data_IF_594926170152
#
_entry.id   IF_594926170152
#
_cell.length_a   1.000
_cell.length_b   1.000
_cell.length_c   1.000
_cell.angle_alpha   90.00
_cell.angle_beta   90.00
_cell.angle_gamma   90.00
#
_symmetry.space_group_name_H-M   'P 1'
#
loop_
_entity.id
_entity.type
_entity.pdbx_description
1 polymer ?
#
# COMPACT_ATOMS: atom_id res chain seq x y z
N UNK A 1 -10.98 42.66 -36.09
CA UNK A 1 -10.84 41.94 -35.29
C UNK A 1 -10.41 42.14 -34.12
N UNK A 2 -10.65 41.65 -32.72
CA UNK A 2 -9.55 41.79 -31.43
C UNK A 2 -8.28 40.54 -31.27
N UNK A 3 -7.43 41.24 -31.44
CA UNK A 3 -6.22 40.49 -30.93
C UNK A 3 -6.12 40.54 -29.31
N UNK A 4 -6.15 39.02 -28.55
CA UNK A 4 -5.82 39.36 -27.56
C UNK A 4 -5.21 38.11 -27.78
N UNK A 5 -3.84 37.66 -27.86
CA UNK A 5 -3.00 36.91 -27.64
C UNK A 5 -3.01 36.30 -26.21
N UNK A 6 -3.68 35.59 -25.97
CA UNK A 6 -4.25 35.05 -24.27
C UNK A 6 -4.22 33.46 -23.82
N UNK A 7 -3.78 32.80 -24.83
CA UNK A 7 -3.15 31.15 -24.21
C UNK A 7 -2.15 31.61 -23.05
N UNK A 8 -2.98 31.28 -22.20
CA UNK A 8 -2.72 31.23 -20.48
C UNK A 8 -2.27 29.70 -20.60
N UNK A 9 -1.04 29.41 -20.79
CA UNK A 9 -0.85 27.90 -20.30
C UNK A 9 -1.29 27.52 -18.85
N UNK A 10 -2.66 27.29 -18.61
CA UNK A 10 -3.36 27.38 -17.54
C UNK A 10 -3.25 25.06 -17.58
N UNK A 11 -2.44 24.78 -16.53
CA UNK A 11 -1.43 23.89 -15.80
C UNK A 11 -2.99 23.43 -15.10
N UNK A 12 -3.63 22.43 -15.49
CA UNK A 12 -4.53 21.66 -14.72
C UNK A 12 -3.83 20.97 -13.93
N UNK A 13 -3.03 21.14 -12.87
CA UNK A 13 -2.70 20.34 -11.69
C UNK A 13 -3.49 20.42 -10.73
N UNK A 14 -4.23 19.71 -10.74
CA UNK A 14 -5.42 19.70 -9.56
C UNK A 14 -5.31 18.21 -8.83
N UNK A 15 -4.12 17.70 -8.70
CA UNK A 15 -4.48 16.04 -8.44
C UNK A 15 -4.68 16.04 -7.03
N UNK A 16 -5.51 14.93 -6.73
CA UNK A 16 -5.44 14.42 -5.30
C UNK A 16 -4.65 13.74 -4.49
N UNK A 17 -4.32 14.03 -3.07
CA UNK A 17 -3.05 12.56 -2.47
C UNK A 17 -3.85 11.21 -2.73
N UNK A 18 -2.82 10.49 -2.98
CA UNK A 18 -3.39 9.22 -3.03
C UNK A 18 -3.81 8.75 -1.55
N UNK A 19 -4.99 7.78 -1.68
CA UNK A 19 -5.64 7.60 -0.45
C UNK A 19 -5.25 5.59 -0.28
N UNK A 20 -4.59 5.30 1.26
CA UNK A 20 -4.21 4.36 1.48
C UNK A 20 -5.08 3.24 1.65
N UNK A 21 -5.70 3.01 0.85
CA UNK A 21 -6.66 2.08 0.31
C UNK A 21 -6.28 0.90 0.30
N UNK A 22 -7.06 -0.46 0.04
CA UNK A 22 -6.12 -2.03 0.01
C UNK A 22 -6.56 -2.40 0.95
N UNK A 23 -5.94 -3.85 0.87
CA UNK A 23 -5.88 -4.90 1.75
C UNK A 23 -4.80 -4.45 2.43
N UNK A 24 -5.17 -4.64 3.84
CA UNK A 24 -4.50 -4.80 4.99
C UNK A 24 -4.01 -6.62 5.95
N UNK A 25 -4.83 -7.38 5.59
CA UNK A 25 -4.41 -8.32 6.63
C UNK A 25 -4.52 -9.19 5.38
N UNK A 26 -3.92 -10.32 4.72
CA UNK A 26 -3.45 -11.12 3.50
C UNK A 26 -4.17 -12.49 3.66
N UNK A 27 -4.50 -13.13 2.69
CA UNK A 27 -5.06 -14.71 3.27
C UNK A 27 -4.18 -15.14 3.68
N UNK A 28 -4.74 -16.34 4.67
CA UNK A 28 -3.34 -16.82 5.52
C UNK A 28 -3.03 -16.08 6.76
N UNK A 29 -3.18 -15.24 6.79
CA UNK A 29 -2.79 -14.16 7.90
C UNK A 29 -4.08 -14.02 9.26
N UNK A 30 -3.16 -14.25 10.42
CA UNK A 30 -4.52 -14.26 11.68
C UNK A 30 -4.48 -12.59 11.46
N UNK A 31 -6.08 -12.70 12.10
CA UNK A 31 -6.60 -11.43 12.36
C UNK A 31 -7.17 -11.11 13.86
N UNK A 32 -7.14 -10.00 14.62
CA UNK A 32 -7.71 -10.19 16.18
C UNK A 32 -9.12 -9.41 15.43
N UNK A 33 -10.15 -9.69 16.44
CA UNK A 33 -11.17 -9.01 16.60
C UNK A 33 -11.31 -7.80 16.60
N UNK A 34 -11.73 -7.10 15.82
CA UNK A 34 -12.00 -5.34 15.32
C UNK A 34 -10.97 -5.05 14.38
N UNK A 35 -9.91 -6.31 13.98
CA UNK A 35 -8.69 -5.70 12.79
C UNK A 35 -9.67 -5.45 11.50
N UNK A 36 -8.43 -4.08 11.11
CA UNK A 36 -9.36 -4.12 9.35
C UNK A 36 -8.64 -4.86 8.43
N UNK A 37 -9.63 -5.81 7.85
CA UNK A 37 -9.16 -6.51 6.67
C UNK A 37 -8.66 -5.79 5.14
N UNK A 38 -9.89 -5.19 4.83
CA UNK A 38 -9.64 -4.66 3.98
C UNK A 38 -10.37 -2.58 3.57
N UNK A 39 -9.51 -1.97 2.94
CA UNK A 39 -10.07 -0.70 2.90
C UNK A 39 -10.14 -0.36 1.77
N UNK A 40 -11.93 0.02 1.20
CA UNK A 40 -12.24 0.06 -0.24
C UNK A 40 -12.74 0.44 -0.53
N UNK A 41 -13.37 0.99 -2.01
CA UNK A 41 -13.97 1.88 -2.68
C UNK A 41 -15.46 1.37 -2.95
N UNK A 42 -16.49 1.26 -2.82
CA UNK A 42 -17.27 0.49 -3.38
C UNK A 42 -16.95 -0.97 -2.21
N UNK A 43 -17.85 -2.17 -3.01
CA UNK A 43 -17.64 -3.61 -2.23
C UNK A 43 -17.21 -4.80 -3.21
N UNK A 44 -15.52 -4.28 -3.79
CA UNK A 44 -14.82 -5.33 -4.78
C UNK A 44 -14.44 -6.72 -4.01
N UNK A 45 -14.61 -6.77 -2.05
CA UNK A 45 -14.63 -8.00 -1.79
C UNK A 45 -15.83 -7.86 -0.50
N UNK A 46 -16.49 -8.72 -0.62
CA UNK A 46 -18.00 -8.52 0.35
C UNK A 46 -17.50 -9.85 1.49
N UNK A 47 -18.61 -8.90 2.57
CA UNK A 47 -18.36 -9.64 4.03
C UNK A 47 -18.67 -10.85 3.60
N UNK A 48 -18.06 -12.15 4.45
CA UNK A 48 -18.30 -13.37 4.14
C UNK A 48 -18.17 -13.71 6.05
N UNK A 49 -18.25 -15.09 6.31
CA UNK A 49 -18.10 -15.05 7.83
C UNK A 49 -17.44 -14.67 8.60
N UNK A 50 -17.55 -13.96 9.59
CA UNK A 50 -17.15 -13.86 10.92
C UNK A 50 -16.20 -12.41 10.12
N UNK A 51 -17.11 -11.44 9.52
CA UNK A 51 -16.88 -10.19 8.99
C UNK A 51 -17.87 -9.37 8.56
N UNK A 52 -17.67 -8.03 9.18
CA UNK A 52 -18.54 -6.98 9.80
C UNK A 52 -18.21 -5.98 7.91
N UNK A 53 -19.06 -5.03 7.86
CA UNK A 53 -19.07 -3.93 6.81
C UNK A 53 -19.20 -2.69 7.52
N UNK A 54 -18.35 -2.09 7.19
CA UNK A 54 -18.34 -0.50 7.72
C UNK A 54 -19.42 0.56 6.54
N UNK A 55 -19.75 1.56 6.93
CA UNK A 55 -20.11 2.68 6.43
C UNK A 55 -19.45 3.44 5.20
N UNK A 56 -17.90 3.01 4.79
CA UNK A 56 -17.51 3.52 3.95
C UNK A 56 -16.74 1.82 3.35
N UNK A 57 -17.97 0.95 3.13
CA UNK A 57 -17.60 -0.21 2.85
C UNK A 57 -16.04 -1.42 3.14
N UNK A 58 -15.47 -0.65 4.28
CA UNK A 58 -14.36 -1.15 4.94
C UNK A 58 -14.82 -2.49 5.53
N UNK A 59 -14.45 -3.78 5.32
CA UNK A 59 -14.29 -4.93 5.67
C UNK A 59 -13.47 -5.21 7.37
N UNK A 60 -13.64 -5.88 8.14
CA UNK A 60 -13.39 -5.59 9.43
C UNK A 60 -13.70 -7.03 9.99
N UNK A 61 -12.88 -7.43 11.06
CA UNK A 61 -12.58 -8.85 11.56
C UNK A 61 -13.70 -8.85 12.69
N UNK A 62 -14.72 -9.43 12.77
CA UNK A 62 -15.80 -9.96 14.28
C UNK A 62 -15.34 -10.67 15.33
N UNK A 63 -14.13 -12.22 14.52
CA UNK A 63 -13.41 -12.62 15.34
C UNK A 63 -12.30 -12.95 15.42
N UNK A 64 -11.52 -13.55 16.26
CA UNK A 64 -9.91 -13.95 16.21
C UNK A 64 -9.80 -15.34 15.26
N UNK A 65 -9.15 -14.87 14.34
CA UNK A 65 -9.38 -16.08 13.54
C UNK A 65 -8.18 -15.91 12.17
N UNK A 66 -8.10 -16.59 11.11
CA UNK A 66 -7.53 -16.81 10.05
C UNK A 66 -8.30 -16.29 8.84
N UNK A 67 -7.67 -15.11 7.95
CA UNK A 67 -8.24 -14.43 7.25
C UNK A 67 -8.15 -15.17 5.66
N UNK A 68 -9.77 -15.66 5.19
CA UNK A 68 -9.70 -16.53 3.72
C UNK A 68 -10.43 -15.99 2.63
N UNK A 69 -10.29 -15.44 1.47
CA UNK A 69 -10.63 -14.95 0.34
C UNK A 69 -11.01 -16.22 -0.13
N UNK A 70 -12.28 -16.33 -0.86
CA UNK A 70 -13.06 -17.18 -1.85
C UNK A 70 -13.84 -16.49 -2.86
N UNK A 71 -13.65 -16.84 -4.01
CA UNK A 71 -14.58 -16.11 -5.75
C UNK A 71 -15.57 -17.07 -5.57
N UNK A 72 -16.69 -17.02 -5.38
CA UNK A 72 -17.89 -17.57 -6.13
C UNK A 72 -18.35 -17.75 -7.52
N UNK A 73 -19.24 -18.41 -8.01
CA UNK A 73 -19.45 -18.47 -9.13
C UNK A 73 -19.98 -17.45 -9.96
N UNK A 74 -20.59 -15.89 -9.01
CA UNK A 74 -21.02 -14.78 -9.69
C UNK A 74 -19.48 -13.72 -9.82
N UNK A 75 -18.20 -14.75 -10.03
CA UNK A 75 -17.29 -13.47 -9.65
C UNK A 75 -16.76 -12.58 -8.95
N UNK A 76 -17.64 -12.50 -7.93
CA UNK A 76 -17.67 -12.01 -6.75
C UNK A 76 -16.32 -12.43 -5.31
N UNK A 77 -15.67 -11.64 -5.10
CA UNK A 77 -14.81 -12.52 -4.06
C UNK A 77 -15.44 -11.73 -2.52
N UNK A 78 -15.33 -12.96 -1.84
CA UNK A 78 -16.00 -13.14 -0.37
C UNK A 78 -14.43 -13.14 0.25
N UNK A 79 -14.47 -12.14 1.70
CA UNK A 79 -13.85 -12.59 2.82
C UNK A 79 -14.88 -12.89 4.09
N UNK A 80 -13.69 -14.32 4.59
CA UNK A 80 -14.68 -14.97 5.91
C UNK A 80 -13.32 -14.80 6.80
N UNK A 81 -13.55 -14.79 7.95
CA UNK A 81 -12.65 -15.50 8.82
C UNK A 81 -13.09 -16.65 9.41
N UNK A 82 -11.87 -17.75 9.40
CA UNK A 82 -11.98 -18.92 10.18
C UNK A 82 -11.52 -18.87 11.24
N UNK A 83 -12.29 -19.01 12.32
CA UNK A 83 -12.16 -18.85 14.19
C UNK A 83 -10.56 -19.46 14.21
N UNK A 84 -9.92 -19.17 14.62
CA UNK A 84 -9.00 -19.97 15.76
C UNK A 84 -9.38 -20.34 17.10
N UNK A 85 -9.73 -22.15 17.24
CA UNK A 85 -10.17 -22.33 17.97
C UNK A 85 -9.62 -21.77 19.68
N UNK A 86 -9.76 -21.21 19.78
CA UNK A 86 -9.74 -20.80 21.06
C UNK A 86 -9.82 -21.72 22.07
N UNK A 87 -9.05 -22.41 23.18
CA UNK A 87 -9.98 -23.21 24.25
C UNK A 87 -10.67 -21.86 25.29
N UNK A 88 -11.74 -21.84 25.50
CA UNK A 88 -12.43 -21.11 26.58
C UNK A 88 -11.35 -20.98 27.96
N UNK A 89 -10.63 -20.39 28.08
CA UNK A 89 -9.32 -19.82 29.12
C UNK A 89 -10.86 -19.96 30.49
N UNK A 90 -11.12 -20.37 31.35
CA UNK A 90 -12.46 -20.58 32.07
C UNK A 90 -12.24 -18.86 33.03
N UNK A 91 -13.35 -18.09 33.66
CA UNK A 91 -13.47 -17.41 33.97
C UNK A 91 -12.79 -17.72 35.59
N UNK A 92 -11.55 -17.19 36.17
CA UNK A 92 -11.60 -16.58 37.38
C UNK A 92 -10.18 -15.20 37.50
N UNK A 93 -10.04 -13.88 37.62
CA UNK A 93 -8.90 -12.99 38.20
C UNK A 93 -9.62 -11.73 37.11
N UNK A 94 -10.72 -10.80 37.34
CA UNK A 94 -9.98 -9.57 38.07
C UNK A 94 -9.16 -9.38 39.27
N UNK A 95 -8.42 -8.85 38.82
CA UNK A 95 -8.26 -7.24 39.26
C UNK A 95 -7.54 -6.19 38.88
N UNK A 96 -7.76 -5.26 38.19
CA UNK A 96 -7.80 -3.56 38.48
C UNK A 96 -6.43 -3.18 38.15
N UNK A 97 -6.20 -1.79 37.86
CA UNK A 97 -4.98 -1.37 37.44
C UNK A 97 -4.00 -0.97 38.07
N UNK A 98 -2.59 -0.64 36.93
CA UNK A 98 -2.37 0.51 37.94
C UNK A 98 -1.81 1.46 36.57
N UNK A 99 -1.78 2.92 36.67
CA UNK A 99 -1.07 3.97 36.35
C UNK A 99 0.14 3.91 36.73
N UNK A 100 1.02 4.82 36.08
CA UNK A 100 2.49 5.20 36.70
C UNK A 100 3.22 4.23 36.90
N UNK A 101 4.72 4.44 36.15
CA UNK A 101 5.74 4.77 36.75
C UNK A 101 6.61 5.30 35.78
N UNK A 102 7.04 6.49 34.99
CA UNK A 102 7.93 7.05 34.88
C UNK A 102 9.14 6.48 36.11
N UNK A 103 10.16 7.58 35.94
CA UNK A 103 11.22 7.43 36.62
C UNK A 103 12.27 6.09 36.93
N UNK A 104 13.87 6.50 36.85
CA UNK A 104 14.59 7.54 36.61
C UNK A 104 15.65 6.95 35.42
N UNK A 105 16.76 7.23 34.83
CA UNK A 105 17.66 8.75 34.98
C UNK A 105 18.54 8.76 36.26
N UNK A 106 20.23 8.29 35.17
CA UNK A 106 20.80 8.43 35.77
C UNK A 106 22.12 8.63 34.84
N UNK A 107 23.20 9.68 35.29
CA UNK A 107 23.43 10.83 34.49
C UNK A 107 25.13 11.09 33.71
N UNK A 108 25.12 12.35 33.15
CA UNK A 108 26.13 12.74 32.94
C UNK A 108 27.62 12.43 31.75
N UNK A 109 28.03 13.38 31.10
CA UNK A 109 28.41 14.68 31.24
C UNK A 109 28.65 15.34 29.61
N UNK A 110 28.20 16.77 29.73
CA UNK A 110 28.80 17.91 29.24
C UNK A 110 30.29 17.79 28.56
N UNK A 111 30.08 18.31 27.19
CA UNK A 111 31.41 19.57 26.68
C UNK A 111 30.98 19.91 25.14
N UNK A 112 30.59 20.37 24.62
CA UNK A 112 31.06 21.58 23.75
C UNK A 112 32.25 22.58 23.60
N UNK A 113 32.71 23.15 22.74
CA UNK A 113 32.55 23.35 20.99
C UNK A 113 33.42 23.60 19.87
N UNK A 114 33.18 23.97 18.67
CA UNK A 114 34.52 24.64 17.79
C UNK A 114 34.55 23.56 16.77
N UNK A 115 34.87 23.71 15.84
CA UNK A 115 34.61 24.39 14.44
C UNK A 115 34.80 24.46 13.18
N UNK A 116 34.57 25.01 12.35
CA UNK A 116 34.78 25.29 10.62
C UNK A 116 33.79 24.36 9.48
N UNK A 117 33.17 24.99 8.48
CA UNK A 117 33.36 26.09 7.39
C UNK A 117 33.64 24.88 6.18
N UNK A 118 32.89 24.46 5.22
CA UNK A 118 32.12 25.39 3.80
C UNK A 118 32.69 24.49 2.81
N UNK A 119 31.87 24.87 1.76
CA UNK A 119 32.58 24.05 -0.05
C UNK A 119 32.66 22.83 -0.15
N UNK A 120 32.10 22.37 -1.08
CA UNK A 120 31.84 22.71 -2.80
C UNK A 120 30.63 21.52 -3.40
N UNK A 121 30.10 22.32 -4.50
CA UNK A 121 29.88 21.59 -5.60
C UNK A 121 30.92 21.78 -6.49
N UNK A 122 30.85 20.37 -7.56
CA UNK A 122 30.35 20.97 -9.04
C UNK A 122 29.85 19.23 -9.54
N UNK A 123 29.49 19.64 -10.50
CA UNK A 123 28.09 19.00 -11.29
C UNK A 123 29.32 17.35 -12.57
N UNK A 124 28.29 17.53 -13.39
CA UNK A 124 28.96 16.58 -14.50
C UNK A 124 29.55 14.93 -14.20
N UNK A 125 29.64 13.81 -15.62
CA UNK A 125 29.23 13.64 -17.45
C UNK A 125 29.07 12.33 -16.96
N UNK A 126 28.34 12.21 -17.95
CA UNK A 126 27.68 10.77 -19.20
C UNK A 126 28.12 9.00 -19.33
N UNK A 127 26.74 8.41 -19.18
CA UNK A 127 27.22 7.29 -19.55
C UNK A 127 27.98 6.82 -20.98
N UNK A 128 28.64 5.30 -20.61
CA UNK A 128 29.55 5.17 -22.01
C UNK A 128 28.35 4.33 -22.69
N UNK A 129 28.23 4.42 -23.75
CA UNK A 129 28.38 2.91 -24.77
C UNK A 129 28.69 1.72 -24.79
N UNK A 130 28.01 0.92 -25.00
CA UNK A 130 28.56 -0.68 -25.58
C UNK A 130 27.29 -1.03 -26.47
N UNK A 131 27.76 -0.61 -27.68
CA UNK A 131 27.63 -1.73 -29.28
C UNK A 131 27.81 -2.57 -29.12
N UNK A 132 27.18 -4.10 -29.83
CA UNK A 132 26.38 -4.00 -31.29
C UNK A 132 26.06 -5.77 -31.28
N UNK A 133 25.56 -6.36 -32.40
CA UNK A 133 25.66 -5.48 -33.66
C UNK A 133 23.73 -6.40 -34.24
N UNK A 134 23.67 -5.61 -35.48
CA UNK A 134 22.32 -6.30 -36.48
C UNK A 134 23.05 -7.47 -36.88
N UNK A 135 22.16 -8.37 -37.02
CA UNK A 135 21.85 -9.34 -38.62
C UNK A 135 20.56 -9.01 -39.13
N UNK A 136 21.10 -8.72 -39.94
CA UNK A 136 20.18 -8.83 -41.72
C UNK A 136 20.75 -9.45 -42.23
N UNK A 137 19.54 -9.92 -42.76
CA UNK A 137 19.75 -11.68 -43.82
C UNK A 137 17.90 -12.29 -43.29
N UNK A 138 17.32 -12.26 -44.42
CA UNK A 138 17.64 -11.98 -46.00
C UNK A 138 16.49 -11.72 -46.88
N UNK A 139 16.91 -11.77 -48.40
CA UNK A 139 15.70 -11.00 -49.36
C UNK A 139 14.38 -12.37 -49.58
N UNK A 140 13.56 -11.30 -49.78
CA UNK A 140 12.39 -12.08 -50.53
C UNK A 140 11.47 -11.17 -51.80
N UNK A 141 11.95 -10.20 -52.82
CA UNK A 141 11.17 -10.13 -53.31
C UNK A 141 10.40 -11.61 -54.15
N UNK A 142 8.63 -11.51 -54.70
CA UNK A 142 8.66 -10.78 -56.05
C UNK A 142 6.88 -11.71 -56.22
N UNK A 143 5.53 -10.74 -56.37
CA UNK A 143 4.72 -10.76 -56.81
C UNK A 143 3.84 -11.70 -56.27
N UNK A 144 2.31 -11.45 -56.71
CA UNK A 144 1.54 -12.00 -57.64
C UNK A 144 0.69 -11.14 -58.14
N UNK A 145 0.52 -11.00 -59.28
CA UNK A 145 -0.49 -10.67 -60.22
C UNK A 145 -1.27 -11.76 -61.23
N UNK A 146 -2.59 -11.83 -61.36
CA UNK A 146 -2.97 -12.54 -61.87
C UNK A 146 -4.63 -12.10 -62.06
N UNK A 147 -5.50 -11.62 -63.23
CA UNK A 147 -6.52 -11.12 -63.31
C UNK A 147 -7.01 -9.94 -63.43
#
# INVERSE_FOLDING_TARGET
MAHKKGAGSSRNGRESHSKRLGIKIFGGQPAIAGNIIVRQRGTKHNPGLNVGIGKDHTLFALAAGEVVFKKKADNRSYVSVIPFATAPVAEDAAPAPKAKAEVKTAPVAEVAPEVVAETAAPAEEAPKKKAAPKKKAADAEEAPAAE
#
